data_IF_706529955645
#
_entry.id   IF_706529955645
#
_cell.length_a   1.000
_cell.length_b   1.000
_cell.length_c   1.000
_cell.angle_alpha   90.00
_cell.angle_beta   90.00
_cell.angle_gamma   90.00
#
_symmetry.space_group_name_H-M   'P 1'
#
loop_
_entity.id
_entity.type
_entity.pdbx_description
1 polymer ?
#
# COMPACT_ATOMS: atom_id res chain seq x y z
N UNK A 1 3.34 0.42 -14.21
CA UNK A 1 1.95 1.08 -13.88
C UNK A 1 2.25 2.48 -13.82
N UNK A 2 1.28 3.63 -13.88
CA UNK A 2 1.37 4.54 -14.08
C UNK A 2 1.38 4.92 -12.38
N UNK A 3 1.92 5.67 -11.80
CA UNK A 3 1.85 6.40 -10.41
C UNK A 3 0.34 6.40 -10.04
N UNK A 4 -0.55 7.47 -10.83
CA UNK A 4 -1.63 7.43 -10.75
C UNK A 4 -2.69 6.44 -10.15
N UNK A 5 -2.38 5.35 -11.20
CA UNK A 5 -3.14 4.36 -11.33
C UNK A 5 -2.76 3.35 -9.85
N UNK A 6 -1.45 3.28 -9.59
CA UNK A 6 -1.15 2.39 -8.68
C UNK A 6 -1.77 3.57 -7.57
N UNK A 7 -1.80 4.57 -6.90
CA UNK A 7 -2.19 5.77 -5.70
C UNK A 7 -3.90 5.06 -5.81
N UNK A 8 -4.59 5.22 -7.07
CA UNK A 8 -6.02 5.03 -7.08
C UNK A 8 -6.26 3.24 -6.60
N UNK A 9 -5.47 2.68 -7.02
CA UNK A 9 -5.89 1.01 -6.59
C UNK A 9 -5.81 0.87 -4.90
N UNK A 10 -4.05 1.43 -4.70
CA UNK A 10 -3.73 1.42 -3.45
C UNK A 10 -5.01 2.31 -2.11
N UNK A 11 -5.94 2.94 -2.83
CA UNK A 11 -6.76 3.58 -1.82
C UNK A 11 -8.16 3.12 -1.75
N UNK A 12 -8.17 2.25 -3.11
CA UNK A 12 -9.21 1.07 -3.36
C UNK A 12 -9.07 0.75 -2.09
N UNK A 13 -7.78 -0.17 -1.81
CA UNK A 13 -7.95 -1.47 -1.14
C UNK A 13 -7.76 -0.86 0.53
N UNK A 14 -7.66 0.25 0.34
CA UNK A 14 -7.32 1.05 1.88
C UNK A 14 -9.17 1.21 2.41
N UNK A 15 -9.86 1.52 1.45
CA UNK A 15 -11.51 2.22 1.43
C UNK A 15 -11.73 0.95 1.93
N UNK A 16 -11.43 0.05 0.96
CA UNK A 16 -12.34 -1.53 1.30
C UNK A 16 -12.04 -1.74 3.37
N UNK A 17 -10.64 -1.85 3.95
CA UNK A 17 -10.09 -2.21 4.95
C UNK A 17 -11.38 -1.21 5.81
N UNK A 18 -11.00 0.25 5.96
CA UNK A 18 -11.56 0.90 6.64
C UNK A 18 -12.98 1.09 6.97
N UNK A 19 -13.28 0.06 6.15
CA UNK A 19 -14.75 -0.14 6.37
C UNK A 19 -15.26 -0.99 7.03
N UNK A 20 -13.96 -1.68 7.57
CA UNK A 20 -14.13 -3.29 8.54
C UNK A 20 -14.09 -2.76 9.65
N UNK A 21 -14.28 -3.64 11.09
CA UNK A 21 -14.43 -3.37 12.20
C UNK A 21 -12.97 -4.02 12.42
N UNK A 22 -12.13 -3.21 13.63
CA UNK A 22 -10.88 -3.57 14.01
C UNK A 22 -10.03 -2.40 13.99
N UNK A 23 -8.58 -2.90 14.43
CA UNK A 23 -7.75 -1.60 14.23
C UNK A 23 -6.28 -2.29 13.92
N UNK A 24 -6.74 -2.83 12.91
CA UNK A 24 -5.72 -3.62 12.31
C UNK A 24 -5.65 -3.11 10.66
N UNK A 25 -5.96 -2.66 10.37
CA UNK A 25 -6.74 -1.78 9.24
C UNK A 25 -5.21 -2.07 7.85
N UNK A 26 -4.04 -0.68 8.65
CA UNK A 26 -3.17 -0.70 8.29
C UNK A 26 -2.40 -2.47 8.25
N UNK A 27 -2.42 -2.81 9.10
CA UNK A 27 -1.60 -4.57 8.68
C UNK A 27 -2.50 -5.20 7.27
N UNK A 28 -3.66 -5.46 7.90
CA UNK A 28 -4.53 -5.90 6.68
C UNK A 28 -4.57 -5.28 5.04
N UNK A 29 -4.25 -3.88 5.07
CA UNK A 29 -3.74 -3.63 3.78
C UNK A 29 -2.75 -3.75 3.20
N UNK A 30 -1.75 -3.88 4.38
CA UNK A 30 -0.07 -4.05 3.86
C UNK A 30 -0.13 -6.12 3.63
N UNK A 31 -0.72 -7.03 4.00
CA UNK A 31 -0.84 -7.94 3.86
C UNK A 31 -1.57 -8.28 2.65
N UNK A 32 -2.39 -7.78 2.25
CA UNK A 32 -3.05 -7.84 0.76
C UNK A 32 -1.86 -7.40 -0.09
N UNK A 33 -1.47 -6.06 0.14
CA UNK A 33 -0.35 -5.93 -1.20
C UNK A 33 0.49 -6.66 -0.85
N UNK A 34 1.11 -7.45 0.11
CA UNK A 34 2.36 -8.53 0.13
C UNK A 34 2.01 -9.81 -0.93
N UNK A 35 0.55 -9.75 -0.66
CA UNK A 35 0.35 -11.30 -0.93
C UNK A 35 -0.35 -11.02 -2.44
N UNK A 36 -0.62 -9.86 -2.96
CA UNK A 36 -1.46 -10.04 -4.58
C UNK A 36 -0.44 -9.13 -5.61
N UNK A 37 0.30 -8.06 -5.02
CA UNK A 37 0.69 -7.43 -5.75
C UNK A 37 2.43 -8.01 -5.92
N UNK A 38 3.24 -7.34 -7.38
CA UNK A 38 4.19 -7.79 -8.13
C UNK A 38 5.00 -6.95 -7.17
N UNK A 39 6.54 -7.74 -7.04
CA UNK A 39 7.77 -7.35 -6.04
C UNK A 39 7.87 -5.77 -6.87
N UNK A 40 7.92 -5.40 -7.77
CA UNK A 40 7.90 -4.41 -8.86
C UNK A 40 7.42 -3.00 -8.32
N UNK A 41 5.23 -3.40 -7.77
CA UNK A 41 4.61 -2.39 -7.49
C UNK A 41 4.56 -2.59 -6.31
N UNK A 42 5.06 -3.18 -5.27
CA UNK A 42 5.52 -2.49 -3.88
C UNK A 42 6.70 -2.16 -3.75
N UNK A 43 7.75 -1.91 -4.94
CA UNK A 43 8.52 -1.01 -4.55
C UNK A 43 8.57 0.01 -4.64
N UNK A 44 7.82 0.50 -6.04
CA UNK A 44 6.99 1.73 -6.75
C UNK A 44 6.53 2.32 -5.54
N UNK A 45 5.19 1.34 -4.99
CA UNK A 45 4.67 2.03 -3.85
C UNK A 45 5.15 2.86 -2.49
N UNK A 46 6.32 1.96 -2.23
CA UNK A 46 7.05 2.13 -0.79
C UNK A 46 7.87 3.88 -1.21
N UNK A 47 8.96 3.64 -2.92
CA UNK A 47 8.91 5.16 -2.97
C UNK A 47 8.18 5.93 -3.40
N UNK A 48 7.46 5.78 -3.87
CA UNK A 48 6.04 6.88 -3.68
C UNK A 48 5.53 7.35 -2.03
N UNK A 49 5.10 6.59 -1.17
CA UNK A 49 5.39 6.82 0.08
C UNK A 49 6.55 7.50 0.63
N UNK A 50 7.95 6.95 0.67
CA UNK A 50 9.08 8.11 0.75
C UNK A 50 9.61 9.11 0.33
N UNK A 51 8.59 9.63 -1.02
CA UNK A 51 8.53 10.98 -1.90
C UNK A 51 7.98 11.55 -1.47
N UNK A 52 7.06 11.52 0.01
CA UNK A 52 6.22 12.21 0.49
C UNK A 52 4.25 11.52 0.42
N UNK A 53 4.68 10.38 -0.46
CA UNK A 53 3.34 9.74 -0.76
C UNK A 53 1.72 10.87 -1.18
N UNK A 54 1.95 11.33 -1.83
CA UNK A 54 1.17 12.62 -2.38
C UNK A 54 -0.48 11.77 -2.82
N UNK A 55 -1.51 12.12 -2.84
CA UNK A 55 -2.76 11.38 -2.80
C UNK A 55 -3.04 10.05 -2.35
N UNK A 56 -1.82 9.47 -1.53
CA UNK A 56 -2.41 8.26 -0.81
C UNK A 56 -2.97 8.14 0.47
N UNK A 57 -3.83 7.54 0.49
CA UNK A 57 -5.24 7.44 1.84
C UNK A 57 -4.07 7.06 2.78
N UNK A 58 -4.33 7.89 4.25
CA UNK A 58 -3.61 7.74 5.38
C UNK A 58 -3.49 5.97 6.08
N UNK A 59 -4.25 5.46 5.74
CA UNK A 59 -4.46 3.83 5.98
C UNK A 59 -3.46 3.38 5.28
N UNK A 60 -2.97 3.97 4.22
CA UNK A 60 -2.22 3.19 2.96
C UNK A 60 -0.60 3.13 3.61
N UNK A 61 -0.38 5.05 3.92
CA UNK A 61 1.14 5.39 5.04
C UNK A 61 1.56 4.47 5.86
N UNK A 62 0.22 4.40 6.42
CA UNK A 62 0.21 3.80 7.98
C UNK A 62 0.81 2.00 7.69
N UNK A 63 0.45 1.41 6.07
CA UNK A 63 0.55 0.41 6.29
C UNK A 63 2.33 0.31 5.67
N UNK A 64 2.78 1.18 4.81
CA UNK A 64 4.01 0.74 4.60
C UNK A 64 4.90 0.73 5.39
N UNK A 65 5.20 0.50 6.73
CA UNK A 65 6.08 -0.11 7.91
C UNK A 65 6.01 -1.23 7.77
N UNK A 66 4.95 -2.23 7.70
CA UNK A 66 4.36 -3.19 7.18
C UNK A 66 4.44 -4.32 5.73
N UNK A 67 4.76 -3.28 4.85
CA UNK A 67 4.77 -4.03 3.03
C UNK A 67 6.29 -3.96 3.57
N UNK A 68 6.32 -5.31 3.18
CA UNK A 68 7.87 -6.43 2.80
C UNK A 68 8.58 -5.86 1.51
N UNK A 69 9.40 -5.09 2.20
CA UNK A 69 10.70 -4.64 -0.04
C UNK A 69 11.13 -6.13 -0.25
N UNK A 70 10.82 -6.37 -1.70
CA UNK A 70 11.19 -7.51 -2.12
C UNK A 70 12.63 -7.42 -2.31
N UNK A 71 13.09 -8.55 -1.88
CA UNK A 71 14.64 -8.65 -2.50
C UNK A 71 14.75 -8.40 -3.72
N UNK A 72 16.06 -7.77 -3.97
CA UNK A 72 16.24 -7.50 -5.33
C UNK A 72 17.00 -9.10 -5.57
N UNK A 73 15.89 -9.36 -7.12
CA UNK A 73 16.49 -10.77 -7.50
C UNK A 73 17.84 -10.66 -7.97
#
# INVERSE_FOLDING_TARGET
>A
MSPEKMVMMANQIATFFATQPGTDGAERVADHLNDFWEPRMRVQLLDHAGAGGAGLHPLVMQAMVHVKRPAEA
#
